data_IF_935746256129
#
_entry.id   IF_935746256129
#
_cell.length_a   1.000
_cell.length_b   1.000
_cell.length_c   1.000
_cell.angle_alpha   90.00
_cell.angle_beta   90.00
_cell.angle_gamma   90.00
#
_symmetry.space_group_name_H-M   'P 1'
#
loop_
_entity.id
_entity.type
_entity.pdbx_description
1 polymer ?
#
# COMPACT_ATOMS: atom_id res chain seq x y z
N UNK A 1 -25.12 -34.63 -17.38
CA UNK A 1 -23.61 -33.77 -17.66
C UNK A 1 -23.25 -33.40 -18.89
N UNK A 2 -24.17 -33.27 -20.24
CA UNK A 2 -23.69 -32.75 -21.44
C UNK A 2 -24.69 -31.32 -21.57
N UNK A 3 -24.71 -31.03 -21.56
CA UNK A 3 -26.00 -29.94 -21.69
C UNK A 3 -25.08 -28.12 -21.51
N UNK A 4 -24.81 -28.05 -20.27
CA UNK A 4 -24.15 -26.84 -20.24
C UNK A 4 -22.68 -26.49 -21.46
N UNK A 5 -21.93 -27.66 -21.48
CA UNK A 5 -20.80 -27.67 -22.54
C UNK A 5 -21.53 -26.77 -23.63
N UNK A 6 -22.44 -27.20 -24.50
CA UNK A 6 -23.14 -26.84 -25.58
C UNK A 6 -23.86 -25.64 -25.34
N UNK A 7 -24.45 -25.19 -24.21
CA UNK A 7 -25.22 -23.92 -24.00
C UNK A 7 -23.70 -22.89 -23.82
N UNK A 8 -23.01 -23.14 -23.52
CA UNK A 8 -21.76 -22.31 -23.22
C UNK A 8 -20.94 -22.07 -24.71
N UNK A 9 -21.04 -23.33 -25.53
CA UNK A 9 -20.39 -22.97 -26.93
C UNK A 9 -21.31 -22.21 -28.10
N UNK A 10 -22.72 -22.33 -27.62
CA UNK A 10 -23.86 -21.28 -28.49
C UNK A 10 -23.31 -19.63 -27.67
N UNK A 11 -23.49 -19.53 -26.87
CA UNK A 11 -23.12 -18.21 -26.06
C UNK A 11 -21.76 -17.61 -26.69
N UNK A 12 -20.87 -18.77 -26.46
CA UNK A 12 -19.37 -17.90 -27.37
C UNK A 12 -19.74 -17.84 -28.70
N UNK A 13 -19.88 -18.35 -29.59
CA UNK A 13 -20.49 -18.17 -30.98
C UNK A 13 -20.90 -16.85 -31.44
N UNK A 14 -22.19 -16.96 -30.50
CA UNK A 14 -23.21 -15.91 -30.87
C UNK A 14 -22.89 -14.80 -30.36
N UNK A 15 -21.50 -14.44 -29.39
CA UNK A 15 -21.77 -13.32 -28.47
C UNK A 15 -19.56 -12.90 -28.69
N UNK A 16 -19.26 -14.02 -29.97
CA UNK A 16 -17.71 -13.99 -29.65
C UNK A 16 -16.77 -12.61 -29.22
N UNK A 17 -17.14 -11.76 -30.49
CA UNK A 17 -16.62 -10.45 -30.33
C UNK A 17 -16.68 -9.64 -29.48
N UNK A 18 -17.93 -9.64 -28.52
CA UNK A 18 -17.82 -8.76 -28.10
C UNK A 18 -16.90 -9.65 -25.84
N UNK A 19 -17.40 -11.12 -26.27
CA UNK A 19 -16.17 -11.67 -24.89
C UNK A 19 -14.97 -12.07 -25.42
N UNK A 20 -14.66 -11.70 -26.20
CA UNK A 20 -12.92 -11.70 -26.81
C UNK A 20 -12.65 -10.13 -26.26
N UNK A 21 -13.60 -9.27 -26.57
CA UNK A 21 -13.04 -7.60 -26.42
C UNK A 21 -13.04 -8.03 -25.04
N UNK A 22 -14.39 -8.32 -24.14
CA UNK A 22 -14.34 -8.40 -22.35
C UNK A 22 -13.02 -9.31 -22.00
N UNK A 23 -12.74 -10.10 -22.54
CA UNK A 23 -11.52 -10.97 -21.64
C UNK A 23 -10.52 -10.14 -22.12
N UNK A 24 -9.86 -9.69 -23.12
CA UNK A 24 -8.35 -9.03 -23.71
C UNK A 24 -8.68 -7.44 -23.00
N UNK A 25 -9.95 -6.87 -22.96
CA UNK A 25 -9.59 -5.47 -21.62
C UNK A 25 -10.01 -5.55 -20.43
N UNK A 26 -10.06 -6.98 -19.95
CA UNK A 26 -9.86 -7.28 -18.44
C UNK A 26 -8.51 -6.58 -17.61
N UNK A 27 -9.40 -5.37 -16.36
CA UNK A 27 -7.76 -5.36 -15.87
C UNK A 27 -7.59 -6.52 -15.46
N UNK A 28 -6.04 -6.52 -15.02
CA UNK A 28 -5.44 -7.49 -14.02
C UNK A 28 -5.62 -7.29 -12.74
N UNK A 29 -5.42 -8.65 -12.10
CA UNK A 29 -5.60 -8.66 -10.83
C UNK A 29 -4.94 -7.79 -9.73
N UNK A 30 -3.97 -7.05 -10.36
CA UNK A 30 -3.15 -5.86 -9.58
C UNK A 30 -3.48 -4.61 -9.96
N UNK A 31 -3.93 -4.17 -10.91
CA UNK A 31 -4.91 -3.38 -11.54
C UNK A 31 -6.15 -3.23 -10.29
N UNK A 32 -7.24 -4.20 -10.42
CA UNK A 32 -8.26 -4.20 -9.51
C UNK A 32 -7.77 -4.01 -7.78
N UNK A 33 -6.74 -4.74 -7.54
CA UNK A 33 -6.15 -4.53 -6.14
C UNK A 33 -5.72 -2.95 -5.92
N UNK A 34 -5.02 -2.71 -6.45
CA UNK A 34 -4.47 -1.30 -6.34
C UNK A 34 -6.04 -0.22 -6.51
N UNK A 35 -6.69 -0.48 -7.33
CA UNK A 35 -8.14 0.60 -7.18
C UNK A 35 -8.67 0.35 -5.72
N UNK A 36 -8.95 -0.92 -5.42
CA UNK A 36 -9.49 -1.36 -4.20
C UNK A 36 -8.66 -0.86 -2.76
N UNK A 37 -7.21 -0.34 -2.60
CA UNK A 37 -6.54 -0.11 -1.39
C UNK A 37 -6.86 1.60 -1.84
N UNK A 38 -6.94 1.83 -3.18
CA UNK A 38 -6.61 3.37 -2.76
C UNK A 38 -7.46 3.76 -2.98
N UNK A 39 -9.21 3.31 -3.08
CA UNK A 39 -10.30 3.48 -2.61
C UNK A 39 -10.45 3.98 -0.53
N UNK A 40 -10.03 2.60 -0.37
CA UNK A 40 -9.80 2.36 1.28
C UNK A 40 -9.38 3.37 1.65
N UNK A 41 -7.69 3.72 1.28
CA UNK A 41 -7.30 4.24 1.43
C UNK A 41 -7.67 6.15 1.27
N UNK A 42 -8.29 6.30 0.69
CA UNK A 42 -8.93 7.43 0.44
C UNK A 42 -10.00 7.84 1.27
N UNK A 43 -10.71 7.14 1.83
CA UNK A 43 -12.03 6.83 2.52
C UNK A 43 -11.28 7.34 4.34
N UNK A 44 -10.32 6.18 4.46
CA UNK A 44 -9.30 6.59 5.66
C UNK A 44 -8.57 7.62 5.41
N UNK A 45 -8.12 8.63 4.47
CA UNK A 45 -7.82 9.76 4.61
C UNK A 45 -9.17 11.05 4.60
N UNK A 46 -10.25 10.76 4.30
CA UNK A 46 -11.15 11.50 4.90
C UNK A 46 -11.71 11.51 6.20
N UNK A 47 -11.44 10.57 6.69
CA UNK A 47 -11.35 10.05 8.21
C UNK A 47 -9.82 10.94 8.81
N UNK A 48 -8.87 11.07 8.30
CA UNK A 48 -8.11 11.95 8.84
C UNK A 48 -6.99 10.80 9.54
N UNK A 49 -7.12 9.52 8.98
CA UNK A 49 -6.23 8.60 9.56
C UNK A 49 -5.13 8.26 9.02
N UNK A 50 -4.97 8.84 7.83
CA UNK A 50 -3.64 8.46 7.15
C UNK A 50 -3.66 9.99 6.28
N UNK A 51 -2.68 10.33 6.07
CA UNK A 51 -2.07 11.52 4.73
C UNK A 51 -1.82 10.32 3.48
N UNK A 52 -2.75 10.22 2.67
CA UNK A 52 -2.60 9.79 0.99
C UNK A 52 -3.04 10.66 -0.20
N UNK A 53 -1.89 10.53 -1.29
CA UNK A 53 -2.27 11.21 -2.15
C UNK A 53 -2.00 10.03 -3.41
N UNK A 54 -2.62 10.03 -3.94
CA UNK A 54 -2.35 8.50 -5.16
C UNK A 54 -1.79 9.04 -6.12
N UNK A 55 -1.02 10.30 -6.62
CA UNK A 55 -0.07 10.50 -7.63
C UNK A 55 0.96 9.56 -6.84
N UNK A 56 1.26 9.48 -5.53
CA UNK A 56 2.71 9.10 -5.32
C UNK A 56 2.68 7.48 -5.73
N UNK A 57 1.44 6.84 -5.43
CA UNK A 57 1.18 5.28 -5.63
C UNK A 57 1.23 5.02 -7.06
N UNK A 58 1.77 3.65 -6.97
CA UNK A 58 1.86 2.89 -8.00
C UNK A 58 0.97 1.55 -8.69
N UNK A 59 1.16 1.02 -9.38
CA UNK A 59 0.32 -0.30 -9.60
C UNK A 59 0.79 -1.59 -7.99
N UNK A 60 2.12 -1.61 -7.91
CA UNK A 60 2.35 -2.46 -7.44
C UNK A 60 3.12 -1.93 -5.39
N UNK A 61 2.95 -0.60 -5.89
CA UNK A 61 3.04 0.01 -4.68
C UNK A 61 2.54 0.85 -4.29
N UNK A 62 2.07 1.46 -2.94
CA UNK A 62 0.71 2.16 -2.79
C UNK A 62 1.39 2.69 -1.57
N UNK A 63 1.42 4.25 -1.66
CA UNK A 63 2.24 4.66 -0.68
C UNK A 63 1.29 5.68 0.11
N UNK A 64 1.25 5.78 1.71
CA UNK A 64 0.61 6.91 2.38
C UNK A 64 1.48 7.15 3.35
N UNK A 65 1.37 8.35 4.08
CA UNK A 65 2.05 8.87 5.27
C UNK A 65 0.78 8.75 6.24
N UNK A 66 1.35 9.42 7.90
CA UNK A 66 0.84 9.18 9.02
C UNK A 66 1.42 11.04 9.60
N UNK A 67 0.28 11.40 10.00
CA UNK A 67 0.87 12.81 10.31
C UNK A 67 1.66 13.29 11.21
N UNK A 68 1.83 12.05 12.46
CA UNK A 68 2.67 12.39 13.78
C UNK A 68 4.35 12.06 13.51
N UNK A 69 4.24 10.88 12.35
CA UNK A 69 6.11 10.62 11.79
C UNK A 69 6.16 12.12 10.96
N UNK A 70 5.42 12.86 10.14
CA UNK A 70 5.36 13.69 9.48
C UNK A 70 6.31 14.62 10.11
N UNK A 71 6.24 14.84 11.34
CA UNK A 71 6.71 15.84 12.19
C UNK A 71 7.57 14.92 13.16
N UNK A 72 8.40 13.85 12.99
CA UNK A 72 9.26 13.17 13.35
C UNK A 72 10.04 13.25 12.16
N UNK A 73 10.49 13.27 11.29
CA UNK A 73 11.16 13.05 9.92
C UNK A 73 11.17 14.41 8.96
N UNK A 74 11.89 15.11 9.37
CA UNK A 74 12.23 16.35 8.68
C UNK A 74 11.82 15.99 7.07
N UNK A 75 11.55 17.49 6.37
CA UNK A 75 11.81 17.05 4.81
C UNK A 75 13.34 16.83 4.42
N UNK A 76 13.38 16.16 3.12
CA UNK A 76 14.43 16.07 2.49
C UNK A 76 15.26 17.63 1.77
N UNK A 77 16.10 18.16 1.61
CA UNK A 77 16.58 18.90 1.40
C UNK A 77 16.00 19.72 -0.45
N UNK A 78 16.09 20.86 -0.73
CA UNK A 78 15.10 21.33 -1.83
C UNK A 78 16.12 21.22 -3.25
N UNK A 79 17.29 20.88 -3.19
CA UNK A 79 18.12 20.90 -3.69
C UNK A 79 18.38 19.19 -4.09
N UNK A 80 17.93 17.97 -3.35
CA UNK A 80 18.26 16.25 -2.72
C UNK A 80 16.94 16.03 -3.07
N UNK A 81 15.88 15.73 -3.86
CA UNK A 81 14.39 15.37 -3.50
C UNK A 81 14.78 13.66 -3.27
N UNK A 82 13.91 13.06 -2.89
CA UNK A 82 13.88 11.32 -2.54
C UNK A 82 13.67 10.99 -3.82
N UNK A 83 13.72 9.31 -3.87
CA UNK A 83 13.40 8.53 -4.27
C UNK A 83 12.11 8.52 -5.34
N UNK A 84 11.15 8.65 -4.92
CA UNK A 84 10.06 8.97 -5.17
C UNK A 84 10.09 10.70 -5.91
N UNK A 85 10.58 11.36 -5.73
CA UNK A 85 10.50 12.66 -6.70
C UNK A 85 10.08 13.94 -5.80
N UNK A 86 9.69 13.91 -4.42
CA UNK A 86 9.75 14.79 -3.88
C UNK A 86 10.55 14.69 -2.41
N UNK A 87 10.40 15.59 -1.72
CA UNK A 87 10.69 15.83 -0.48
C UNK A 87 11.11 15.25 1.09
N UNK A 88 9.50 13.95 0.76
CA UNK A 88 9.43 13.52 1.89
C UNK A 88 10.26 12.21 2.12
N UNK A 89 10.85 12.09 3.59
CA UNK A 89 11.86 11.30 3.63
C UNK A 89 11.44 9.69 4.14
N UNK A 90 9.81 9.57 3.98
CA UNK A 90 9.47 8.47 4.50
C UNK A 90 7.93 8.39 3.42
N UNK A 91 7.77 6.42 3.79
CA UNK A 91 6.09 6.62 3.20
C UNK A 91 6.13 4.95 3.95
N UNK A 92 4.75 5.17 4.35
CA UNK A 92 4.08 3.22 4.22
C UNK A 92 3.90 2.69 2.60
N UNK A 93 4.13 1.87 2.61
CA UNK A 93 4.01 1.38 1.40
C UNK A 93 3.62 -0.39 1.20
N UNK A 94 1.93 -0.22 0.96
CA UNK A 94 1.16 -1.49 0.95
C UNK A 94 2.12 -2.15 -0.43
N UNK A 95 2.45 -3.33 -0.33
CA UNK A 95 3.10 -4.34 -1.38
C UNK A 95 1.95 -5.12 -1.96
N UNK A 96 1.51 -4.75 -3.30
CA UNK A 96 0.78 -5.38 -4.12
C UNK A 96 0.83 -6.04 -5.51
N UNK A 97 1.82 -7.58 -4.65
CA UNK A 97 2.25 -8.46 -5.84
C UNK A 97 1.31 -9.35 -6.06
N UNK A 98 1.83 -10.06 -7.26
CA UNK A 98 0.99 -10.67 -7.79
C UNK A 98 0.95 -12.13 -7.56
N UNK A 99 1.64 -12.29 -6.56
CA UNK A 99 2.05 -14.20 -6.03
C UNK A 99 1.51 -14.28 -4.20
N UNK A 100 1.60 -12.68 -3.85
CA UNK A 100 1.16 -12.86 -2.24
C UNK A 100 0.54 -12.10 -2.10
N UNK A 101 -1.06 -12.04 -1.91
CA UNK A 101 -1.93 -11.22 -2.14
C UNK A 101 -1.94 -11.20 -0.27
N UNK A 102 -0.48 -11.44 0.33
CA UNK A 102 -0.63 -10.83 1.74
C UNK A 102 -0.34 -9.71 2.13
N UNK A 103 -0.91 -8.43 1.81
CA UNK A 103 -0.61 -7.28 2.29
C UNK A 103 -0.19 -7.08 3.14
N UNK A 104 1.48 -6.83 2.94
CA UNK A 104 2.35 -5.92 4.21
C UNK A 104 2.26 -4.90 4.01
N UNK A 105 2.06 -3.83 5.06
CA UNK A 105 2.62 -2.40 5.37
C UNK A 105 3.92 -2.50 5.97
N UNK A 106 5.01 -1.80 4.93
CA UNK A 106 6.04 -1.33 5.55
C UNK A 106 6.45 -0.34 5.56
N UNK A 107 7.32 0.35 6.71
CA UNK A 107 7.59 2.10 6.48
C UNK A 107 9.29 2.31 6.00
N UNK A 108 9.04 2.95 4.78
CA UNK A 108 10.27 2.68 3.77
C UNK A 108 10.51 4.48 4.15
N UNK A 109 11.96 3.97 3.92
CA UNK A 109 12.40 5.60 4.03
C UNK A 109 13.27 5.82 2.51
N UNK A 110 13.77 7.56 1.97
CA UNK A 110 14.47 7.51 0.74
C UNK A 110 14.89 8.96 0.80
N UNK A 111 15.90 8.91 0.44
CA UNK A 111 16.61 10.03 -0.20
C UNK A 111 17.79 10.26 0.95
N UNK A 112 19.12 11.38 0.46
CA UNK A 112 20.29 11.40 1.34
C UNK A 112 20.08 12.35 2.17
N UNK A 113 20.29 12.10 3.45
CA UNK A 113 20.07 13.04 4.58
C UNK A 113 21.56 14.25 4.79
N UNK A 114 22.07 15.11 5.01
CA UNK A 114 23.37 15.60 5.56
C UNK A 114 23.80 14.26 7.14
N UNK A 115 25.56 14.56 7.22
CA UNK A 115 25.98 13.80 8.02
C UNK A 115 25.05 13.73 9.50
N UNK A 116 25.03 14.83 9.85
CA UNK A 116 24.40 15.52 11.61
C UNK A 116 22.98 14.82 11.91
N UNK A 117 22.07 15.46 10.73
CA UNK A 117 20.62 14.65 10.56
C UNK A 117 20.91 13.19 10.21
N UNK A 118 21.40 12.53 9.65
CA UNK A 118 22.00 11.19 9.46
C UNK A 118 21.96 10.25 11.00
N UNK A 119 23.59 11.30 11.85
CA UNK A 119 23.38 10.99 12.99
C UNK A 119 22.16 11.05 14.46
N UNK A 120 21.53 12.09 13.90
CA UNK A 120 20.19 11.65 15.07
C UNK A 120 19.23 11.01 14.60
N UNK A 121 18.84 10.52 13.21
CA UNK A 121 18.24 9.57 12.87
C UNK A 121 18.60 7.49 13.10
N UNK A 122 19.73 7.88 13.21
CA UNK A 122 20.40 6.66 13.20
C UNK A 122 20.60 6.43 14.55
N UNK A 123 20.92 7.33 15.97
CA UNK A 123 20.73 7.34 17.07
C UNK A 123 18.88 7.05 17.36
N UNK A 124 18.60 7.65 16.94
CA UNK A 124 17.20 7.08 17.26
C UNK A 124 16.58 5.83 16.61
N UNK A 125 16.84 5.24 15.80
CA UNK A 125 16.81 3.88 15.19
C UNK A 125 17.56 3.08 16.35
N UNK A 126 19.04 3.32 16.34
CA UNK A 126 19.78 2.13 17.26
C UNK A 126 18.90 2.01 18.97
N UNK A 127 17.97 3.07 19.30
CA UNK A 127 16.89 3.21 20.40
C UNK A 127 15.59 2.43 20.31
N UNK A 128 15.96 2.08 18.90
CA UNK A 128 14.56 1.06 18.78
C UNK A 128 14.77 -0.29 18.36
N UNK A 129 16.63 -0.63 18.62
CA UNK A 129 17.19 -2.20 18.28
C UNK A 129 16.34 -2.18 16.66
N UNK A 130 17.06 -1.25 15.70
CA UNK A 130 17.48 -0.89 14.53
C UNK A 130 18.35 -1.26 14.18
N UNK A 131 19.35 -2.07 13.76
CA UNK A 131 20.92 -2.24 13.90
C UNK A 131 21.35 -2.32 12.27
N UNK A 132 20.69 -2.31 11.43
CA UNK A 132 21.43 -2.65 10.08
C UNK A 132 21.19 -1.32 9.24
N UNK A 133 21.87 -0.38 9.50
CA UNK A 133 21.93 1.06 9.14
C UNK A 133 22.80 1.21 7.84
N UNK A 134 21.91 1.66 6.75
CA UNK A 134 22.80 1.97 5.61
C UNK A 134 23.63 3.37 4.95
N UNK A 135 24.36 3.21 4.81
CA UNK A 135 25.08 4.49 4.27
C UNK A 135 24.18 5.89 4.09
N UNK A 136 23.68 5.32 3.38
CA UNK A 136 21.99 6.40 2.91
C UNK A 136 20.88 5.52 3.19
N UNK A 137 19.72 6.42 3.46
CA UNK A 137 18.77 5.50 3.62
C UNK A 137 17.97 5.26 2.08
N UNK A 138 18.36 5.36 1.60
CA UNK A 138 17.68 5.27 0.16
C UNK A 138 17.22 3.48 0.11
N UNK A 139 15.88 3.22 -0.01
CA UNK A 139 15.28 1.77 0.00
C UNK A 139 15.66 1.07 1.26
N UNK A 140 15.58 2.14 2.34
CA UNK A 140 15.29 1.20 3.90
C UNK A 140 14.14 1.03 3.73
N UNK A 141 13.37 -0.02 4.38
CA UNK A 141 12.29 -0.68 4.78
C UNK A 141 12.32 -1.09 6.39
N UNK A 142 11.59 -0.71 6.86
CA UNK A 142 11.25 -1.48 8.14
C UNK A 142 9.89 -2.06 8.68
N UNK A 143 9.94 -2.63 9.20
CA UNK A 143 8.47 -3.22 10.17
C UNK A 143 7.99 -4.03 8.92
N UNK A 144 6.46 -5.11 9.34
CA UNK A 144 6.14 -6.02 8.01
C UNK A 144 4.41 -5.84 8.84
N UNK A 145 4.10 -4.84 8.65
CA UNK A 145 2.59 -5.27 9.93
C UNK A 145 1.73 -6.16 8.45
N UNK A 146 1.26 -7.09 9.31
CA UNK A 146 0.39 -7.52 7.84
C UNK A 146 -0.85 -7.07 7.80
N UNK A 147 -2.03 -7.01 6.72
CA UNK A 147 -3.08 -6.64 6.39
C UNK A 147 -3.61 -8.17 6.11
N UNK A 148 -5.27 -8.42 6.42
CA UNK A 148 -6.24 -9.21 5.77
C UNK A 148 -5.48 -9.44 4.19
N UNK A 149 -5.33 -10.94 3.96
CA UNK A 149 -5.38 -10.65 2.66
C UNK A 149 -6.48 -11.43 1.51
N UNK A 150 -6.78 -10.93 0.50
CA UNK A 150 -7.97 -11.06 -0.34
C UNK A 150 -7.61 -12.20 -1.65
N UNK A 151 -8.43 -13.01 -1.83
CA UNK A 151 -7.40 -14.35 -2.15
C UNK A 151 -7.46 -13.76 -3.99
N UNK A 152 -6.44 -14.21 -4.55
CA UNK A 152 -6.59 -14.13 -6.19
C UNK A 152 -7.91 -14.84 -6.64
N UNK A 153 -8.44 -15.87 -6.44
CA UNK A 153 -9.35 -16.75 -6.92
C UNK A 153 -10.76 -15.66 -6.45
N UNK A 154 -10.76 -15.51 -5.67
CA UNK A 154 -12.04 -13.73 -5.49
C UNK A 154 -11.49 -12.78 -6.20
N UNK A 155 -10.58 -12.21 -6.38
CA UNK A 155 -10.66 -11.03 -7.45
C UNK A 155 -10.88 -11.49 -8.68
N UNK A 156 -10.50 -12.75 -9.16
CA UNK A 156 -10.63 -13.64 -10.51
C UNK A 156 -12.23 -13.76 -10.78
N UNK A 157 -12.72 -14.06 -9.50
CA UNK A 157 -14.68 -13.75 -9.43
C UNK A 157 -15.21 -12.88 -9.12
N UNK A 158 -14.33 -11.28 -8.93
CA UNK A 158 -15.08 -10.34 -8.76
C UNK A 158 -15.56 -10.26 -10.25
N UNK A 159 -16.83 -10.62 -9.82
CA UNK A 159 -18.13 -9.78 -10.91
C UNK A 159 -18.51 -8.55 -10.66
N UNK A 160 -19.36 -8.18 -11.54
CA UNK A 160 -19.70 -6.44 -11.84
C UNK A 160 -20.69 -6.51 -10.53
N UNK A 161 -21.27 -6.94 -9.99
CA UNK A 161 -21.98 -7.24 -8.56
C UNK A 161 -21.37 -5.54 -7.66
N UNK A 162 -21.57 -4.54 -7.77
CA UNK A 162 -20.60 -3.54 -6.95
C UNK A 162 -21.08 -3.26 -5.83
N UNK A 163 -22.15 -4.43 -5.15
CA UNK A 163 -22.01 -5.27 -3.63
C UNK A 163 -21.05 -5.86 -2.96
N UNK A 164 -20.86 -6.51 -4.07
CA UNK A 164 -19.14 -7.35 -3.56
C UNK A 164 -18.13 -6.33 -3.23
N UNK A 165 -17.75 -5.57 -4.53
CA UNK A 165 -16.90 -4.55 -4.22
C UNK A 165 -16.69 -3.71 -3.22
N UNK A 166 -18.01 -3.08 -2.90
CA UNK A 166 -18.57 -1.93 -1.46
C UNK A 166 -17.71 -2.87 -0.34
N UNK A 167 -18.42 -4.15 -0.22
CA UNK A 167 -17.82 -5.19 0.55
C UNK A 167 -16.76 -5.49 0.74
N UNK A 168 -16.05 -5.52 -0.01
CA UNK A 168 -14.54 -5.86 -0.08
C UNK A 168 -13.78 -4.32 0.24
N UNK A 169 -14.18 -3.57 -0.04
CA UNK A 169 -13.60 -2.22 0.29
C UNK A 169 -13.91 -2.04 1.59
N UNK A 170 -14.91 -2.28 2.55
CA UNK A 170 -15.25 -2.35 3.99
C UNK A 170 -14.25 -3.31 4.62
N UNK A 171 -14.43 -4.24 4.17
CA UNK A 171 -13.40 -5.52 4.72
C UNK A 171 -11.61 -4.62 4.64
N UNK A 172 -11.51 -4.32 3.61
CA UNK A 172 -9.80 -4.08 3.76
C UNK A 172 -9.56 -2.55 4.18
N UNK A 173 -10.81 -1.53 4.63
CA UNK A 173 -10.79 -0.42 4.86
C UNK A 173 -10.26 -0.92 6.84
N UNK A 174 -11.16 -1.75 6.79
CA UNK A 174 -11.41 -2.14 8.35
C UNK A 174 -9.87 -3.66 8.85
N UNK A 175 -9.48 -3.40 7.96
CA UNK A 175 -8.03 -3.77 8.43
C UNK A 175 -6.81 -3.35 8.40
N UNK A 176 -6.96 -2.40 7.33
CA UNK A 176 -5.85 -1.39 7.12
C UNK A 176 -5.95 -0.47 8.62
N UNK A 177 -7.48 -0.13 8.91
CA UNK A 177 -7.42 0.47 10.34
C UNK A 177 -7.31 -0.14 11.33
N UNK A 178 -7.55 -1.38 11.49
CA UNK A 178 -6.73 -1.85 12.27
C UNK A 178 -5.17 -2.23 12.71
N UNK A 179 -4.99 -2.47 11.17
CA UNK A 179 -3.48 -2.58 11.12
C UNK A 179 -2.69 -1.49 11.37
N UNK A 180 -3.34 0.03 11.15
CA UNK A 180 -2.91 1.24 11.67
C UNK A 180 -3.00 1.28 13.36
N UNK A 181 -3.71 0.88 14.05
CA UNK A 181 -3.33 1.15 15.18
C UNK A 181 -2.44 0.44 16.24
N UNK A 182 -2.01 -0.86 15.04
CA UNK A 182 -1.08 -1.67 15.79
C UNK A 182 0.74 -0.43 15.43
N UNK A 183 0.26 0.10 13.86
CA UNK A 183 1.84 1.00 13.92
C UNK A 183 1.46 1.92 14.52
N UNK A 184 0.54 2.34 15.01
CA UNK A 184 0.28 3.89 15.68
C UNK A 184 0.77 3.62 17.69
N UNK A 185 0.82 2.58 17.74
CA UNK A 185 1.50 2.06 19.13
C UNK A 185 3.10 2.20 18.86
N UNK A 186 3.60 1.17 17.66
CA UNK A 186 4.83 1.37 17.70
C UNK A 186 5.28 2.65 17.29
N UNK A 187 4.89 3.52 16.82
CA UNK A 187 5.40 4.77 16.27
C UNK A 187 4.87 5.52 17.32
N UNK A 188 3.95 5.49 18.67
CA UNK A 188 4.12 6.50 19.64
C UNK A 188 5.31 6.16 20.19
N UNK A 189 5.71 4.92 20.38
CA UNK A 189 6.95 4.72 21.24
C UNK A 189 7.69 5.19 20.47
N UNK A 190 7.77 5.25 19.15
CA UNK A 190 9.21 6.13 18.10
C UNK A 190 9.09 7.93 18.76
N UNK A 191 7.99 8.80 18.64
CA UNK A 191 7.42 10.04 18.88
C UNK A 191 8.09 9.76 20.61
N UNK A 192 8.04 9.43 21.75
CA UNK A 192 7.94 9.56 23.16
C UNK A 192 9.47 10.05 22.98
N UNK A 193 10.61 8.71 22.61
CA UNK A 193 11.56 8.99 22.67
C UNK A 193 12.35 10.26 21.76
N UNK A 194 11.65 10.68 21.16
CA UNK A 194 12.51 12.53 20.56
C UNK A 194 12.38 13.30 21.26
N UNK A 195 11.34 12.73 22.43
CA UNK A 195 11.06 14.74 23.33
C UNK A 195 10.97 14.15 24.76
N UNK A 196 12.07 13.40 24.88
CA UNK A 196 12.89 12.80 26.22
C UNK A 196 14.13 12.97 25.91
#
# INVERSE_FOLDING_TARGET
MKNYKKICQRIYSEHKEALDLIFENRPDNLTIMNELYVEALTELAKEGKVLFDPSFSGKTLIRFELEELTNVFPKLPEDQPGGWGCHKPYAFEINNKSEQTSGKIKLAFTGDVDLERRKELEDFFKKQGIENLKPNWRWKSIGGWKIKSVSKKFIENLTIEEENRDNLIKDLKASISKTLDDIYKDVSTYIELKNS
#
